data_IF_343572919644
#
_entry.id   IF_343572919644
#
_cell.length_a   1.000
_cell.length_b   1.000
_cell.length_c   1.000
_cell.angle_alpha   90.00
_cell.angle_beta   90.00
_cell.angle_gamma   90.00
#
_symmetry.space_group_name_H-M   'P 1'
#
loop_
_entity.id
_entity.type
_entity.pdbx_description
1 polymer ?
#
# COMPACT_ATOMS: atom_id res chain seq x y z
N UNK A 1 -9.53 -24.68 -13.04
CA UNK A 1 -9.02 -23.58 -13.82
C UNK A 1 -8.75 -22.53 -12.68
N UNK A 2 -7.49 -21.72 -12.89
CA UNK A 2 -7.83 -20.15 -12.58
C UNK A 2 -8.60 -19.53 -12.21
N UNK A 3 -8.96 -18.70 -10.87
CA UNK A 3 -9.63 -17.77 -10.82
C UNK A 3 -9.22 -16.27 -10.53
N UNK A 4 -9.26 -15.76 -11.18
CA UNK A 4 -8.24 -14.76 -10.66
C UNK A 4 -9.16 -13.58 -10.14
N UNK A 5 -9.35 -13.32 -8.90
CA UNK A 5 -10.14 -12.43 -7.56
C UNK A 5 -10.13 -11.17 -7.00
N UNK A 6 -8.42 -11.10 -7.32
CA UNK A 6 -7.84 -9.91 -6.64
C UNK A 6 -6.68 -9.51 -7.37
N UNK A 7 -6.09 -7.93 -7.24
CA UNK A 7 -5.07 -8.05 -7.53
C UNK A 7 -4.31 -6.78 -6.50
N UNK A 8 -3.04 -6.52 -5.94
CA UNK A 8 -2.19 -5.17 -5.44
C UNK A 8 -1.52 -4.55 -6.42
N UNK A 9 -2.21 -3.32 -5.86
CA UNK A 9 -1.03 -2.36 -7.05
C UNK A 9 -0.61 -1.24 -5.81
N UNK A 10 0.57 -0.76 -6.78
CA UNK A 10 1.26 0.62 -5.53
C UNK A 10 1.90 1.53 -6.61
N UNK A 11 2.74 2.49 -6.16
CA UNK A 11 3.55 3.22 -6.86
C UNK A 11 2.96 5.22 -6.79
N UNK A 12 1.62 5.10 -6.82
CA UNK A 12 1.04 6.35 -7.07
C UNK A 12 -0.55 6.37 -6.61
N UNK A 13 -0.78 7.74 -5.93
CA UNK A 13 -2.15 7.44 -5.54
C UNK A 13 -3.38 7.20 -7.05
N UNK A 14 -4.01 6.21 -6.43
CA UNK A 14 -4.94 5.80 -7.36
C UNK A 14 -6.30 6.16 -7.50
N UNK A 15 -6.74 6.02 -8.69
CA UNK A 15 -8.13 7.49 -9.14
C UNK A 15 -8.92 6.04 -8.23
N UNK A 16 -10.61 7.29 -7.00
CA UNK A 16 -11.11 6.58 -7.13
C UNK A 16 -12.60 5.67 -7.76
N UNK A 17 -12.52 6.42 -9.43
CA UNK A 17 -13.02 5.95 -10.73
C UNK A 17 -12.80 4.76 -11.08
N UNK A 18 -11.17 4.70 -10.94
CA UNK A 18 -10.60 2.98 -11.66
C UNK A 18 -11.06 2.19 -10.79
N UNK A 19 -10.76 2.27 -9.19
CA UNK A 19 -11.04 1.49 -8.10
C UNK A 19 -12.73 0.83 -8.31
N UNK A 20 -13.85 1.64 -8.82
CA UNK A 20 -14.98 1.48 -8.82
C UNK A 20 -15.85 0.19 -9.74
N UNK A 21 -14.80 1.15 -11.06
CA UNK A 21 -15.00 0.30 -12.26
C UNK A 21 -14.48 -1.46 -12.63
N UNK A 22 -12.94 -1.85 -11.46
CA UNK A 22 -12.56 -2.47 -11.04
C UNK A 22 -13.76 -3.89 -10.02
N UNK A 23 -14.47 -3.12 -9.17
CA UNK A 23 -15.49 -3.57 -8.08
C UNK A 23 -16.64 -3.92 -9.03
N UNK A 24 -17.31 -3.20 -9.64
CA UNK A 24 -18.13 -3.49 -10.58
C UNK A 24 -18.19 -4.98 -11.34
N UNK A 25 -16.87 -5.08 -11.67
CA UNK A 25 -17.26 -6.51 -12.86
C UNK A 25 -16.03 -7.75 -11.71
N UNK A 26 -16.88 -7.25 -10.29
CA UNK A 26 -16.22 -8.60 -9.55
C UNK A 26 -15.19 -8.84 -8.80
N UNK A 27 -14.05 -8.10 -9.39
CA UNK A 27 -12.54 -7.88 -8.65
C UNK A 27 -11.96 -6.74 -8.06
N UNK A 28 -11.36 -6.94 -6.64
CA UNK A 28 -10.61 -6.58 -5.58
C UNK A 28 -9.48 -6.04 -5.67
N UNK A 29 -9.18 -4.61 -5.98
CA UNK A 29 -7.89 -4.19 -5.97
C UNK A 29 -7.12 -3.67 -4.51
N UNK A 30 -6.58 -4.19 -4.09
CA UNK A 30 -5.75 -3.44 -3.09
C UNK A 30 -4.57 -2.50 -3.29
N UNK A 31 -4.76 -1.67 -2.74
CA UNK A 31 -3.92 -0.49 -2.63
C UNK A 31 -2.32 -0.74 -2.14
N UNK A 32 -1.17 -0.39 -2.37
CA UNK A 32 -0.52 -0.56 -1.82
C UNK A 32 0.43 0.46 -1.44
N UNK A 33 0.95 1.13 -0.29
CA UNK A 33 1.86 2.17 -0.46
C UNK A 33 3.36 1.70 -0.18
N UNK A 34 4.30 1.68 -0.71
CA UNK A 34 5.96 1.33 -0.22
C UNK A 34 7.18 1.94 -1.05
N UNK A 35 7.94 1.82 -0.52
CA UNK A 35 9.24 2.99 -1.03
C UNK A 35 9.82 1.37 -1.17
N UNK A 36 11.01 1.62 -2.46
CA UNK A 36 12.30 1.02 -2.70
C UNK A 36 13.19 0.38 -1.04
N UNK A 37 12.86 1.92 -0.14
CA UNK A 37 14.00 1.46 0.77
C UNK A 37 13.14 0.61 2.11
N UNK A 38 11.54 0.37 2.08
CA UNK A 38 11.04 -0.40 2.91
C UNK A 38 10.99 -1.49 2.69
N UNK A 39 10.99 -1.93 1.52
CA UNK A 39 10.83 -3.28 1.25
C UNK A 39 9.12 -3.60 1.02
N UNK A 40 8.68 -4.13 -0.36
CA UNK A 40 7.95 -3.05 -1.83
C UNK A 40 6.62 -2.62 -1.13
N UNK A 41 5.83 -2.34 0.36
CA UNK A 41 4.73 -2.20 0.49
C UNK A 41 4.90 -1.94 2.05
N UNK A 42 4.37 -1.01 3.14
CA UNK A 42 4.51 -1.02 4.02
C UNK A 42 3.30 -0.77 4.56
N UNK A 43 2.05 -0.18 3.57
CA UNK A 43 0.67 -0.18 3.85
C UNK A 43 -0.04 -0.33 3.28
N UNK A 44 -0.99 -1.54 3.74
CA UNK A 44 -2.04 -2.15 2.84
C UNK A 44 -3.86 -1.07 2.64
N UNK A 45 -4.28 -0.69 1.79
CA UNK A 45 -5.36 -0.37 1.65
C UNK A 45 -6.93 -1.52 1.55
N UNK A 46 -7.23 -1.59 2.21
CA UNK A 46 -8.26 -2.94 2.55
C UNK A 46 -9.59 -1.91 1.83
N UNK A 47 -10.29 -2.49 0.22
CA UNK A 47 -11.52 -2.00 0.17
C UNK A 47 -12.63 -1.83 0.85
N UNK A 48 -12.78 -3.08 1.63
CA UNK A 48 -13.84 -3.05 2.68
C UNK A 48 -13.73 -2.86 4.02
N UNK A 49 -12.59 -2.16 4.82
CA UNK A 49 -12.41 -1.54 5.53
C UNK A 49 -11.63 -0.11 5.86
N UNK A 50 -11.38 0.36 4.58
CA UNK A 50 -10.52 1.53 4.25
C UNK A 50 -11.64 2.43 3.68
N UNK A 51 -11.71 3.61 4.17
CA UNK A 51 -12.24 4.73 3.32
C UNK A 51 -11.86 5.49 2.38
N UNK A 52 -11.92 5.89 1.22
CA UNK A 52 -11.70 6.60 -0.07
C UNK A 52 -10.73 7.65 0.07
N UNK A 53 -9.26 7.66 -0.33
CA UNK A 53 -8.23 8.18 0.06
C UNK A 53 -7.17 7.81 0.98
N UNK A 54 -6.95 6.79 1.68
CA UNK A 54 -6.51 6.70 2.61
C UNK A 54 -5.48 5.50 2.42
N UNK A 55 -4.52 5.65 2.76
CA UNK A 55 -2.99 4.48 2.48
C UNK A 55 -3.16 3.13 3.52
N UNK A 56 -4.38 3.27 3.81
CA UNK A 56 -4.62 1.62 4.42
C UNK A 56 -4.20 1.15 6.18
N UNK A 57 -3.79 0.27 6.09
CA UNK A 57 -3.37 -0.69 7.46
C UNK A 57 -1.74 -0.47 7.38
N UNK A 58 -1.36 -0.51 8.57
CA UNK A 58 0.28 -0.62 8.53
C UNK A 58 0.23 -1.95 8.28
N UNK A 59 1.20 -3.07 8.15
CA UNK A 59 1.43 -4.31 7.75
C UNK A 59 2.49 -4.89 9.14
N UNK A 60 1.94 -5.66 9.69
CA UNK A 60 2.50 -6.14 11.16
C UNK A 60 3.54 -6.08 10.60
N UNK A 61 4.54 -5.84 12.05
CA UNK A 61 6.15 -5.54 12.31
C UNK A 61 7.11 -4.09 11.79
N UNK A 62 6.02 -3.54 10.79
CA UNK A 62 6.20 -2.11 10.95
C UNK A 62 5.06 -0.88 11.62
N UNK A 63 5.96 0.06 12.41
CA UNK A 63 5.46 1.26 12.77
C UNK A 63 5.48 2.44 11.65
N UNK A 64 4.55 3.84 11.57
CA UNK A 64 4.34 4.52 10.78
C UNK A 64 4.46 5.67 12.36
N UNK A 65 5.10 6.81 12.04
CA UNK A 65 4.82 8.06 12.61
C UNK A 65 4.50 9.29 11.56
N UNK A 66 3.70 10.29 11.72
CA UNK A 66 3.71 11.47 11.25
C UNK A 66 4.32 12.47 12.24
N UNK A 67 5.06 13.65 11.47
CA UNK A 67 5.85 14.16 12.93
C UNK A 67 5.87 15.89 11.61
N UNK A 68 5.38 16.58 11.56
CA UNK A 68 5.61 17.67 10.75
C UNK A 68 5.53 17.70 9.63
N UNK A 69 4.29 16.70 9.36
CA UNK A 69 4.26 16.66 7.69
C UNK A 69 4.92 15.73 6.89
N UNK A 70 6.08 15.02 7.29
CA UNK A 70 6.88 14.29 6.98
C UNK A 70 6.53 12.61 8.08
N UNK A 71 6.73 11.49 6.92
CA UNK A 71 6.35 9.99 7.36
C UNK A 71 7.29 9.12 7.86
N UNK A 72 7.49 9.03 9.20
CA UNK A 72 8.64 7.86 10.03
C UNK A 72 8.20 6.58 9.47
N UNK A 73 9.41 5.65 9.29
CA UNK A 73 8.74 4.50 9.11
C UNK A 73 9.95 3.74 9.92
N UNK A 74 9.19 2.95 10.65
CA UNK A 74 10.45 2.14 11.63
C UNK A 74 9.68 0.38 11.45
N UNK A 75 10.41 -0.78 11.16
CA UNK A 75 10.01 -1.99 11.29
C UNK A 75 11.84 -2.77 10.36
N UNK A 76 10.84 -4.17 10.29
CA UNK A 76 12.33 -5.09 10.49
C UNK A 76 12.40 -5.04 8.76
N UNK A 77 11.30 -4.76 7.63
CA UNK A 77 11.81 -4.43 6.59
C UNK A 77 12.22 -3.50 5.53
N UNK A 78 12.74 -2.59 6.67
CA UNK A 78 13.80 -1.71 6.34
C UNK A 78 14.90 -1.85 5.66
N UNK A 79 15.16 -1.06 4.88
CA UNK A 79 16.89 -1.52 4.09
C UNK A 79 17.45 -1.12 5.09
N UNK A 80 18.65 -1.84 5.17
CA UNK A 80 19.78 -1.27 6.29
C UNK A 80 20.84 -0.52 5.70
N UNK A 81 20.76 -0.51 4.42
CA UNK A 81 21.91 0.59 4.08
C UNK A 81 21.97 0.74 2.62
N UNK A 82 21.92 1.79 2.01
CA UNK A 82 22.22 2.00 0.96
C UNK A 82 23.55 2.23 0.65
N UNK A 83 23.93 1.82 -0.52
CA UNK A 83 25.38 1.77 -1.35
C UNK A 83 25.51 2.86 -1.90
N UNK A 84 26.42 3.62 -1.29
CA UNK A 84 26.97 5.04 -1.97
C UNK A 84 27.58 4.23 -3.21
N UNK A 85 27.63 4.93 -4.14
CA UNK A 85 28.60 4.83 -5.95
C UNK A 85 29.40 6.18 -5.96
#
# INVERSE_FOLDING_TARGET
GWRLVAMIVGGAAFDRNIDEFWRCIAYTIFQGYGLTETAPLITLADPAQTGAGSIGKVLDGQKIRLVDSEIYVRGKTLMKRFTRR
#
